data_IF_950765542583
#
_entry.id   IF_950765542583
#
_cell.length_a   1.000
_cell.length_b   1.000
_cell.length_c   1.000
_cell.angle_alpha   90.00
_cell.angle_beta   90.00
_cell.angle_gamma   90.00
#
_symmetry.space_group_name_H-M   'P 1'
#
loop_
_entity.id
_entity.type
_entity.pdbx_description
1 polymer ?
#
# COMPACT_ATOMS: atom_id res chain seq x y z
N UNK A 1 5.53 -36.68 -18.22
CA UNK A 1 5.99 -36.88 -17.08
C UNK A 1 6.83 -35.76 -16.44
N UNK A 2 6.32 -34.39 -17.15
CA UNK A 2 6.81 -33.15 -16.74
C UNK A 2 5.97 -32.68 -15.60
N UNK A 3 4.98 -32.84 -15.37
CA UNK A 3 3.78 -32.89 -14.53
C UNK A 3 4.58 -32.78 -13.13
N UNK A 4 4.89 -33.91 -12.60
CA UNK A 4 5.55 -34.22 -11.19
C UNK A 4 6.51 -33.05 -10.85
N UNK A 5 7.45 -33.05 -11.30
CA UNK A 5 8.47 -31.98 -11.25
C UNK A 5 8.14 -30.46 -11.10
N UNK A 6 7.61 -30.07 -12.06
CA UNK A 6 6.67 -28.64 -12.36
C UNK A 6 5.54 -28.48 -10.87
N UNK A 7 5.22 -30.04 -10.35
CA UNK A 7 3.93 -29.80 -9.26
C UNK A 7 4.71 -29.59 -8.19
N UNK A 8 5.70 -30.12 -8.24
CA UNK A 8 6.97 -29.96 -6.81
C UNK A 8 7.60 -28.78 -7.03
N UNK A 9 7.75 -28.44 -8.17
CA UNK A 9 8.50 -26.50 -8.21
C UNK A 9 7.49 -25.71 -7.84
N UNK A 10 6.35 -25.41 -8.29
CA UNK A 10 5.42 -24.81 -7.69
C UNK A 10 5.39 -24.91 -6.26
N UNK A 11 5.15 -26.29 -5.19
CA UNK A 11 4.93 -26.16 -3.94
C UNK A 11 5.61 -26.27 -3.25
N UNK A 12 7.09 -25.88 -3.74
CA UNK A 12 8.43 -25.20 -3.44
C UNK A 12 8.57 -23.73 -3.23
N UNK A 13 8.20 -23.19 -4.34
CA UNK A 13 8.00 -21.90 -4.38
C UNK A 13 6.79 -21.35 -3.77
N UNK A 14 5.59 -22.01 -3.56
CA UNK A 14 4.64 -21.15 -2.57
C UNK A 14 5.48 -21.48 -1.67
N UNK A 15 6.09 -22.01 -0.92
CA UNK A 15 6.53 -22.14 0.35
C UNK A 15 7.34 -21.39 0.52
N UNK A 16 8.30 -21.13 -0.30
CA UNK A 16 9.77 -20.16 -0.39
C UNK A 16 9.02 -18.78 -0.05
N UNK A 17 8.33 -18.31 -1.24
CA UNK A 17 7.10 -16.99 -1.01
C UNK A 17 6.65 -17.04 0.20
N UNK A 18 5.65 -18.08 1.37
CA UNK A 18 5.54 -17.91 2.77
C UNK A 18 6.39 -17.50 3.73
N UNK A 19 7.57 -18.35 3.87
CA UNK A 19 8.61 -18.27 4.50
C UNK A 19 9.13 -16.84 4.55
N UNK A 20 9.42 -16.13 3.43
CA UNK A 20 9.78 -14.75 2.77
C UNK A 20 8.72 -13.56 3.28
N UNK A 21 7.59 -14.12 2.98
CA UNK A 21 6.57 -13.07 3.61
C UNK A 21 6.02 -13.10 4.98
N UNK A 22 6.56 -14.78 5.46
CA UNK A 22 6.39 -14.73 6.80
C UNK A 22 7.42 -13.94 8.04
N UNK A 23 8.32 -14.00 7.15
CA UNK A 23 9.65 -13.00 7.83
C UNK A 23 10.20 -11.66 7.88
N UNK A 24 8.82 -11.22 6.77
CA UNK A 24 8.78 -9.90 6.77
C UNK A 24 7.25 -9.26 7.18
N UNK A 25 6.40 -10.16 7.82
CA UNK A 25 5.34 -9.27 8.55
C UNK A 25 5.85 -8.44 9.69
N UNK A 26 6.59 -8.23 9.67
CA UNK A 26 6.81 -7.00 11.23
C UNK A 26 7.24 -5.85 10.45
N UNK A 27 8.12 -5.97 8.94
CA UNK A 27 8.46 -5.03 8.61
C UNK A 27 7.35 -4.00 7.84
N UNK A 28 7.63 -2.59 8.26
CA UNK A 28 7.23 -1.77 7.47
C UNK A 28 8.65 -0.95 6.57
N UNK A 29 7.56 -0.26 5.56
CA UNK A 29 8.72 0.38 4.62
C UNK A 29 8.25 1.75 4.17
N UNK A 30 8.31 2.50 5.11
CA UNK A 30 8.39 4.11 4.95
C UNK A 30 8.82 4.65 3.37
N UNK A 31 7.66 5.36 2.79
CA UNK A 31 8.91 6.16 1.72
C UNK A 31 8.44 8.16 1.47
N UNK A 32 9.42 8.29 0.93
CA UNK A 32 9.82 10.00 0.71
C UNK A 32 10.33 10.92 1.70
N UNK A 33 11.25 10.05 3.41
CA UNK A 33 11.46 10.58 3.98
C UNK A 33 12.55 11.12 3.60
N UNK A 34 12.99 12.52 3.63
CA UNK A 34 14.04 13.28 3.17
C UNK A 34 15.23 12.71 3.81
N UNK A 35 16.94 12.52 3.19
CA UNK A 35 17.91 11.62 3.55
C UNK A 35 18.38 12.59 4.79
N UNK A 36 18.59 12.79 5.75
CA UNK A 36 20.08 12.92 6.84
C UNK A 36 18.50 13.57 7.83
N UNK A 37 17.00 13.75 7.98
CA UNK A 37 16.25 14.07 8.72
C UNK A 37 16.13 13.05 9.94
N UNK A 38 16.29 12.02 9.69
CA UNK A 38 16.65 11.00 10.77
C UNK A 38 17.86 11.06 11.89
N UNK A 39 18.49 11.74 11.74
CA UNK A 39 19.89 11.98 12.14
C UNK A 39 20.31 10.74 11.95
N UNK A 40 20.92 10.65 13.45
CA UNK A 40 22.09 9.12 12.98
C UNK A 40 21.44 8.21 14.01
N UNK A 41 20.53 8.27 14.24
CA UNK A 41 19.34 7.10 15.15
C UNK A 41 18.13 7.00 14.22
N UNK A 42 17.91 6.55 13.17
CA UNK A 42 16.30 5.87 12.45
C UNK A 42 15.50 5.73 13.60
N UNK A 43 15.62 4.75 14.67
CA UNK A 43 14.71 4.60 15.61
C UNK A 43 13.79 5.50 16.29
N UNK A 44 15.00 6.03 17.42
CA UNK A 44 14.32 7.49 18.07
C UNK A 44 14.01 8.58 16.96
N UNK A 45 14.08 8.24 15.64
CA UNK A 45 13.50 9.66 14.69
C UNK A 45 11.97 8.84 14.54
N UNK A 46 11.85 7.82 14.57
CA UNK A 46 10.64 6.89 14.21
C UNK A 46 9.80 6.78 15.48
N UNK A 47 10.51 6.70 17.03
CA UNK A 47 9.45 6.89 18.03
C UNK A 47 9.07 8.11 18.50
N UNK A 48 9.80 8.80 17.78
CA UNK A 48 9.12 10.71 17.86
C UNK A 48 7.95 11.15 16.70
N UNK A 49 8.52 10.35 15.47
CA UNK A 49 7.66 10.65 14.21
C UNK A 49 6.09 10.01 14.34
N UNK A 50 5.80 8.83 14.88
CA UNK A 50 4.87 8.38 14.98
C UNK A 50 3.52 9.15 16.25
N UNK A 51 4.21 9.28 17.06
CA UNK A 51 2.91 10.49 18.25
C UNK A 51 2.98 11.32 17.13
N UNK A 52 4.07 12.13 16.70
CA UNK A 52 3.66 14.01 16.27
C UNK A 52 2.92 13.86 15.19
N UNK A 53 2.97 13.10 14.12
CA UNK A 53 2.54 12.53 12.80
C UNK A 53 1.39 12.23 12.48
N UNK A 54 1.32 11.17 12.82
CA UNK A 54 0.08 10.44 12.75
C UNK A 54 -0.64 10.14 13.85
N UNK A 55 -0.43 10.51 15.32
CA UNK A 55 -0.67 10.58 16.86
C UNK A 55 -0.81 9.36 17.27
N UNK A 56 -0.09 8.62 16.67
CA UNK A 56 0.02 7.41 17.22
C UNK A 56 0.66 7.30 18.71
N UNK A 57 -0.29 6.68 20.04
CA UNK A 57 0.40 6.50 20.91
C UNK A 57 0.16 4.89 21.32
N UNK A 58 1.27 4.55 21.42
CA UNK A 58 1.33 2.94 21.52
C UNK A 58 1.50 2.38 23.03
N UNK A 59 0.60 1.54 23.52
CA UNK A 59 1.22 0.47 24.70
C UNK A 59 1.18 -0.92 24.52
N UNK A 60 2.23 -1.62 25.15
CA UNK A 60 3.72 -0.80 25.54
C UNK A 60 4.26 0.28 24.17
N UNK A 61 5.28 0.48 24.89
CA UNK A 61 6.09 1.57 23.90
C UNK A 61 6.64 0.52 23.03
N UNK A 62 7.18 1.92 21.77
CA UNK A 62 7.54 1.43 20.81
C UNK A 62 8.68 0.50 20.66
N UNK A 63 8.88 -0.49 20.40
CA UNK A 63 10.60 -1.57 20.00
C UNK A 63 10.67 -1.78 18.82
N UNK A 64 11.57 -1.80 18.08
CA UNK A 64 12.07 -2.44 16.92
C UNK A 64 13.52 -3.12 17.34
N UNK A 65 13.17 -4.06 16.62
CA UNK A 65 14.18 -5.20 16.19
C UNK A 65 15.30 -4.07 15.28
N UNK A 66 15.13 -3.99 14.21
CA UNK A 66 15.83 -2.86 13.13
C UNK A 66 15.32 -2.26 12.47
N UNK A 67 15.78 -0.85 12.19
CA UNK A 67 15.53 0.31 11.45
C UNK A 67 16.56 1.21 10.41
N UNK A 68 16.41 0.63 9.36
CA UNK A 68 17.51 1.17 8.27
C UNK A 68 17.28 1.55 7.02
N UNK A 69 18.15 2.40 6.85
CA UNK A 69 17.84 2.69 4.85
C UNK A 69 18.10 1.50 3.71
N UNK A 70 17.25 1.17 2.82
CA UNK A 70 17.48 0.48 1.69
C UNK A 70 18.14 1.45 0.67
N UNK A 71 19.03 1.09 0.15
CA UNK A 71 19.96 1.24 -1.00
C UNK A 71 21.17 1.52 -0.83
N UNK A 72 21.98 1.48 -2.22
CA UNK A 72 23.82 2.08 -2.47
C UNK A 72 23.69 3.15 -1.76
N UNK A 73 24.36 3.15 -0.63
CA UNK A 73 25.05 4.39 0.12
C UNK A 73 25.47 5.56 -0.96
N UNK A 74 25.75 5.55 -1.80
CA UNK A 74 26.01 7.24 -2.35
C UNK A 74 25.48 6.91 -3.61
N UNK A 75 24.36 6.78 -4.21
CA UNK A 75 23.64 7.41 -5.50
C UNK A 75 22.07 7.33 -4.96
N UNK A 76 21.68 8.27 -4.64
CA UNK A 76 20.17 9.00 -4.29
C UNK A 76 20.40 9.50 -5.96
N UNK A 77 21.01 9.07 -6.93
CA UNK A 77 21.37 9.85 -8.20
C UNK A 77 19.91 10.37 -8.90
N UNK A 78 18.68 9.67 -8.68
CA UNK A 78 17.56 9.90 -8.99
C UNK A 78 16.75 11.05 -8.25
N UNK A 79 16.86 11.75 -7.17
CA UNK A 79 16.53 12.64 -6.39
C UNK A 79 15.32 12.03 -5.43
N UNK A 80 15.12 10.81 -5.77
CA UNK A 80 14.04 10.18 -4.86
C UNK A 80 14.71 9.70 -3.72
N UNK A 81 14.71 10.31 -2.20
CA UNK A 81 14.71 9.35 -1.26
C UNK A 81 14.92 7.84 -1.11
N UNK A 82 16.24 7.54 0.09
CA UNK A 82 16.24 6.04 0.01
C UNK A 82 14.95 5.29 0.43
N UNK A 83 14.00 4.57 0.81
CA UNK A 83 13.24 3.73 2.13
C UNK A 83 13.74 3.48 2.99
N UNK A 84 12.88 3.43 4.25
CA UNK A 84 13.69 2.93 5.35
C UNK A 84 12.56 1.78 5.60
N UNK A 85 13.34 0.54 6.12
CA UNK A 85 12.60 0.01 6.84
C UNK A 85 12.78 -0.35 7.86
N UNK A 86 11.83 -0.39 8.86
CA UNK A 86 11.53 -0.67 10.06
C UNK A 86 11.08 -2.39 10.94
N UNK A 87 11.87 -3.04 11.01
CA UNK A 87 11.35 -4.18 11.72
C UNK A 87 10.75 -3.76 12.91
N UNK A 88 9.21 -4.19 13.09
CA UNK A 88 8.29 -3.53 14.55
C UNK A 88 9.19 -5.49 15.38
N UNK A 89 9.17 -4.86 16.74
CA UNK A 89 8.89 -6.29 18.08
C UNK A 89 7.70 -6.75 18.16
N UNK A 90 6.56 -5.80 17.46
CA UNK A 90 5.29 -7.04 17.75
C UNK A 90 5.06 -6.63 16.04
N UNK A 91 4.36 -7.34 16.08
CA UNK A 91 3.24 -7.49 14.82
C UNK A 91 2.30 -6.08 15.00
N UNK A 92 1.18 -6.47 16.02
CA UNK A 92 0.33 -5.87 15.93
C UNK A 92 0.63 -4.39 16.18
N UNK A 93 1.60 -3.64 16.57
CA UNK A 93 1.78 -2.22 16.60
C UNK A 93 2.34 -1.72 14.87
N UNK A 94 3.06 -2.97 14.45
CA UNK A 94 3.04 -2.93 12.90
C UNK A 94 2.21 -2.91 12.01
N UNK A 95 1.14 -3.41 12.12
CA UNK A 95 -0.52 -3.50 11.69
C UNK A 95 -0.88 -1.97 12.07
N UNK A 96 -0.88 -1.82 13.29
CA UNK A 96 -1.42 -0.50 13.90
C UNK A 96 -0.98 0.78 12.78
N UNK A 97 0.29 0.89 12.45
CA UNK A 97 0.75 1.92 11.76
C UNK A 97 0.23 1.53 10.47
N UNK A 98 0.00 0.55 9.95
CA UNK A 98 -0.05 0.54 8.16
C UNK A 98 -1.68 0.88 8.77
N UNK A 99 -2.99 0.70 9.23
CA UNK A 99 -4.10 0.60 9.54
C UNK A 99 -4.35 2.30 10.05
N UNK A 100 -3.80 2.59 10.65
CA UNK A 100 -3.59 4.23 10.74
C UNK A 100 -3.62 5.10 9.44
N UNK A 101 -2.04 5.04 8.79
CA UNK A 101 -1.96 5.47 7.72
C UNK A 101 -3.09 5.45 6.82
N UNK A 102 -3.72 3.84 6.33
CA UNK A 102 -4.70 4.15 5.68
C UNK A 102 -5.90 4.95 6.32
N UNK A 103 -5.89 5.14 7.36
CA UNK A 103 -7.84 5.71 7.96
C UNK A 103 -6.95 7.43 7.65
N UNK A 104 -5.64 7.74 7.99
CA UNK A 104 -5.63 8.96 7.98
C UNK A 104 -5.41 9.74 6.26
N UNK A 105 -4.78 8.76 5.59
CA UNK A 105 -4.90 9.16 4.21
C UNK A 105 -3.34 9.83 4.45
N UNK A 106 -3.38 10.61 2.86
CA UNK A 106 -2.05 11.23 2.88
C UNK A 106 -1.74 12.11 3.65
N UNK A 107 -0.78 12.32 4.03
CA UNK A 107 0.11 12.81 4.94
C UNK A 107 1.09 13.49 4.52
N UNK A 108 1.67 14.78 4.56
CA UNK A 108 3.00 15.39 4.14
C UNK A 108 4.18 16.06 5.24
N UNK A 109 5.27 16.04 5.18
CA UNK A 109 6.33 15.72 5.74
C UNK A 109 7.30 16.52 5.39
N UNK A 110 7.19 18.03 5.70
CA UNK A 110 7.53 19.24 5.08
C UNK A 110 7.56 19.71 4.08
N UNK A 111 6.36 18.87 3.24
CA UNK A 111 5.58 19.39 1.64
C UNK A 111 6.46 17.90 0.61
N UNK A 112 6.84 17.08 1.71
CA UNK A 112 6.75 15.59 0.75
C UNK A 112 5.69 14.78 1.15
N UNK A 113 5.13 14.03 0.31
CA UNK A 113 4.27 13.11 1.16
C UNK A 113 4.82 11.33 1.33
N UNK A 114 4.48 11.21 2.48
CA UNK A 114 5.07 10.38 3.08
C UNK A 114 4.28 9.16 2.78
N UNK A 115 4.65 7.42 2.48
CA UNK A 115 4.00 6.78 2.41
C UNK A 115 4.34 5.66 3.21
N UNK A 116 3.59 4.29 3.42
CA UNK A 116 3.64 3.52 4.19
C UNK A 116 3.59 1.94 3.36
N UNK A 117 4.06 1.28 3.65
CA UNK A 117 3.58 0.18 3.03
C UNK A 117 3.92 -1.47 3.70
N UNK A 118 3.12 -2.04 3.89
CA UNK A 118 3.97 -3.53 4.75
C UNK A 118 4.95 -4.17 3.46
N UNK A 119 6.05 -4.21 4.45
CA UNK A 119 6.85 -5.55 3.52
C UNK A 119 6.93 -6.65 3.00
N UNK A 120 5.98 -6.75 1.80
CA UNK A 120 6.33 -8.16 1.42
C UNK A 120 6.55 -8.67 0.05
N UNK A 121 7.10 -9.91 0.01
CA UNK A 121 7.88 -10.77 -1.24
C UNK A 121 7.56 -10.10 -2.66
N UNK A 122 8.41 -10.03 -3.62
CA UNK A 122 8.29 -9.61 -4.54
C UNK A 122 7.35 -10.54 -5.75
N UNK A 123 6.75 -11.85 -5.11
CA UNK A 123 5.53 -12.38 -5.69
C UNK A 123 4.41 -11.66 -5.44
N UNK A 124 4.70 -11.80 -4.07
CA UNK A 124 3.27 -11.11 -3.10
C UNK A 124 2.60 -9.93 -4.04
N UNK A 125 3.81 -9.00 -3.75
CA UNK A 125 4.09 -7.31 -4.61
C UNK A 125 3.17 -7.64 -5.77
N UNK A 126 3.46 -8.23 -6.78
CA UNK A 126 2.93 -9.02 -8.29
C UNK A 126 1.82 -9.00 -7.88
N UNK A 127 0.82 -10.44 -7.75
CA UNK A 127 -0.50 -10.40 -7.27
C UNK A 127 -0.97 -9.50 -6.68
N UNK A 128 -0.59 -8.60 -5.20
CA UNK A 128 -1.48 -7.50 -4.77
C UNK A 128 -1.22 -6.71 -6.23
N UNK A 129 -1.01 -6.21 -6.82
CA UNK A 129 -0.29 -5.21 -8.05
C UNK A 129 -1.54 -5.50 -9.14
N UNK A 130 -1.63 -6.83 -9.48
CA UNK A 130 -2.81 -7.43 -10.52
C UNK A 130 -3.91 -7.10 -10.22
N UNK A 131 -4.46 -7.50 -9.06
CA UNK A 131 -5.62 -7.84 -7.90
C UNK A 131 -5.89 -6.62 -8.12
N UNK A 132 -4.81 -4.89 -7.71
CA UNK A 132 -5.26 -3.69 -7.64
C UNK A 132 -6.06 -2.90 -8.99
N UNK A 133 -5.42 -3.75 -10.08
CA UNK A 133 -5.51 -2.92 -11.30
C UNK A 133 -6.79 -3.73 -11.99
N UNK A 134 -7.49 -4.47 -11.45
CA UNK A 134 -8.78 -5.16 -11.50
C UNK A 134 -9.58 -4.70 -10.67
N UNK A 135 -9.53 -3.34 -9.83
CA UNK A 135 -10.48 -2.96 -8.69
C UNK A 135 -11.27 -1.66 -9.66
N UNK A 136 -11.21 -1.21 -10.41
CA UNK A 136 -11.56 -0.32 -11.33
C UNK A 136 -12.72 -0.44 -12.02
N UNK A 137 -12.41 -1.90 -12.34
CA UNK A 137 -13.50 -2.65 -13.21
C UNK A 137 -15.12 -3.06 -11.87
N UNK A 138 -14.22 -3.76 -10.83
CA UNK A 138 -15.73 -3.97 -9.98
C UNK A 138 -16.13 -2.37 -9.11
N UNK A 139 -15.24 -1.97 -9.13
CA UNK A 139 -15.87 0.04 -8.33
C UNK A 139 -16.91 0.30 -9.94
N UNK A 140 -16.69 -0.18 -11.02
CA UNK A 140 -17.57 0.48 -12.58
C UNK A 140 -18.82 -0.86 -12.28
N UNK A 141 -18.61 -2.17 -11.64
CA UNK A 141 -19.79 -2.75 -11.10
C UNK A 141 -21.05 -2.47 -9.92
N UNK A 142 -20.56 -2.03 -9.66
CA UNK A 142 -21.02 -1.32 -8.45
C UNK A 142 -20.90 -2.65 -7.25
N UNK A 143 -19.77 -3.39 -7.42
CA UNK A 143 -19.31 -4.87 -6.65
C UNK A 143 -18.60 -3.90 -5.74
N UNK A 144 -19.11 -4.15 -4.05
CA UNK A 144 -17.96 -4.02 -2.87
C UNK A 144 -16.81 -5.50 -3.13
N UNK A 145 -15.49 -4.90 -2.75
CA UNK A 145 -14.42 -6.17 -2.31
C UNK A 145 -13.27 -4.46 -1.44
N UNK A 146 -12.27 -5.73 -1.44
CA UNK A 146 -10.92 -5.48 -0.65
C UNK A 146 -10.32 -6.30 -0.88
N UNK A 147 -8.93 -5.84 -0.61
CA UNK A 147 -7.62 -6.45 -0.11
C UNK A 147 -7.23 -7.12 1.15
N UNK A 148 -6.72 -8.50 1.37
CA UNK A 148 -6.76 -8.96 2.66
C UNK A 148 -5.30 -9.23 2.74
N UNK A 149 -4.32 -9.27 3.63
CA UNK A 149 -2.87 -10.03 3.73
C UNK A 149 -2.98 -10.96 3.24
N UNK A 150 -2.02 -11.96 2.69
CA UNK A 150 -0.82 -11.13 1.80
C UNK A 150 -1.35 -10.84 0.56
N UNK A 151 -2.51 -11.88 0.11
CA UNK A 151 -2.88 -11.00 -1.76
C UNK A 151 -4.76 -11.26 -1.57
N UNK A 152 -5.02 -11.89 -0.33
CA UNK A 152 -6.30 -12.12 -1.40
C UNK A 152 -7.30 -11.20 -1.17
N UNK A 153 -7.98 -10.86 -2.37
CA UNK A 153 -9.04 -9.94 -3.07
C UNK A 153 -10.34 -10.69 -2.78
N UNK A 154 -11.53 -9.89 -1.87
CA UNK A 154 -12.23 -10.53 -1.39
C UNK A 154 -13.62 -9.48 -2.45
N UNK A 155 -14.73 -10.29 -2.81
CA UNK A 155 -15.72 -9.62 -3.67
C UNK A 155 -17.01 -9.80 -2.50
N UNK A 156 -17.98 -9.05 -2.51
CA UNK A 156 -19.46 -9.15 -2.40
C UNK A 156 -20.16 -9.33 -3.65
N UNK A 157 -20.74 -10.56 -4.17
CA UNK A 157 -21.71 -10.47 -5.43
C UNK A 157 -22.98 -11.37 -5.08
N UNK A 158 -23.81 -10.69 -5.55
CA UNK A 158 -25.43 -11.14 -4.61
C UNK A 158 -25.75 -11.88 -3.62
N UNK A 159 -25.25 -11.13 -2.53
CA UNK A 159 -24.94 -11.71 -1.04
C UNK A 159 -23.91 -12.38 -0.75
N UNK A 160 -23.31 -12.73 -1.63
CA UNK A 160 -21.96 -13.95 -1.01
C UNK A 160 -21.06 -13.18 -1.27
N UNK A 161 -19.91 -13.77 -0.21
CA UNK A 161 -18.60 -13.30 -0.27
C UNK A 161 -18.05 -14.48 -1.30
N UNK A 162 -16.50 -14.29 -1.75
CA UNK A 162 -16.23 -14.84 -2.72
C UNK A 162 -14.69 -14.61 -2.46
N UNK A 163 -13.93 -14.94 -1.83
CA UNK A 163 -12.53 -14.88 -2.32
C UNK A 163 -11.51 -15.21 -3.32
N UNK A 164 -10.80 -14.62 -3.87
CA UNK A 164 -9.69 -14.86 -4.91
C UNK A 164 -8.15 -14.58 -4.16
N UNK A 165 -7.81 -16.13 -4.52
CA UNK A 165 -6.08 -15.87 -4.29
C UNK A 165 -5.53 -15.25 -5.47
N UNK A 166 -5.63 -15.75 -6.54
CA UNK A 166 -5.17 -15.95 -7.78
C UNK A 166 -5.53 -14.45 -8.39
N UNK A 167 -4.92 -12.72 -9.01
CA UNK A 167 -5.92 -12.42 -9.81
C UNK A 167 -6.12 -12.93 -11.06
N UNK A 168 -5.62 -14.48 -11.82
CA UNK A 168 -6.15 -14.93 -12.93
C UNK A 168 -7.71 -15.49 -12.87
N UNK A 169 -8.36 -15.70 -11.10
CA UNK A 169 -9.46 -15.90 -11.37
C UNK A 169 -10.37 -14.89 -11.25
N UNK A 170 -10.09 -13.77 -10.94
CA UNK A 170 -10.60 -12.81 -10.54
C UNK A 170 -11.62 -12.39 -11.74
N UNK A 171 -10.00 -12.32 -12.65
CA UNK A 171 -10.19 -11.97 -13.68
C UNK A 171 -10.88 -12.50 -14.96
N UNK A 172 -11.07 -14.28 -14.75
CA UNK A 172 -12.14 -14.78 -15.79
C UNK A 172 -13.14 -14.88 -14.76
N UNK A 173 -13.59 -14.59 -13.58
CA UNK A 173 -15.10 -14.40 -12.72
C UNK A 173 -15.51 -12.57 -13.63
N UNK A 174 -14.51 -11.58 -13.56
CA UNK A 174 -15.30 -10.65 -14.29
C UNK A 174 -15.19 -10.54 -16.00
N UNK A 175 -14.87 -11.58 -16.66
CA UNK A 175 -14.81 -11.66 -17.75
C UNK A 175 -16.33 -12.92 -18.40
N UNK A 176 -16.76 -13.78 -17.54
CA UNK A 176 -17.64 -14.32 -17.39
C UNK A 176 -19.07 -13.39 -16.71
N UNK A 177 -18.98 -12.34 -16.40
CA UNK A 177 -19.78 -11.62 -15.61
C UNK A 177 -20.22 -10.43 -16.83
N UNK A 178 -19.04 -9.89 -17.49
CA UNK A 178 -19.11 -9.10 -18.96
C UNK A 178 -19.57 -9.84 -20.33
N UNK A 179 -19.85 -11.43 -20.06
CA UNK A 179 -20.72 -12.44 -21.12
C UNK A 179 -21.65 -12.69 -20.83
N UNK A 180 -21.96 -12.62 -19.71
CA UNK A 180 -23.47 -12.99 -18.65
C UNK A 180 -24.17 -12.16 -17.70
N UNK A 181 -24.45 -10.94 -18.82
CA UNK A 181 -25.20 -10.00 -17.65
C UNK A 181 -26.14 -10.07 -16.56
N UNK A 182 -26.14 -10.48 -15.40
CA UNK A 182 -27.10 -10.76 -14.73
C UNK A 182 -27.22 -9.70 -13.71
N UNK A 183 -28.91 -9.74 -13.71
CA UNK A 183 -29.38 -8.18 -12.92
C UNK A 183 -28.38 -9.13 -11.40
N UNK A 184 -27.58 -7.85 -10.85
CA UNK A 184 -27.22 -7.62 -10.00
C UNK A 184 -27.59 -6.72 -8.70
N UNK A 185 -28.47 -7.24 -8.07
CA UNK A 185 -28.75 -6.57 -6.96
C UNK A 185 -27.77 -5.52 -5.97
N UNK A 186 -27.56 -4.19 -6.32
CA UNK A 186 -27.04 -3.41 -5.41
C UNK A 186 -27.07 -3.34 -3.96
N UNK A 187 -25.97 -4.09 -3.06
CA UNK A 187 -25.84 -4.31 -1.78
C UNK A 187 -26.20 -2.67 -0.94
N UNK A 188 -27.46 -2.67 -1.00
CA UNK A 188 -27.93 -1.56 -0.54
C UNK A 188 -27.21 -1.60 1.10
N UNK A 189 -27.01 -2.10 1.65
CA UNK A 189 -26.74 -2.27 3.23
C UNK A 189 -25.27 -2.83 3.10
N UNK A 190 -23.97 -2.36 4.02
CA UNK A 190 -22.54 -2.85 4.75
C UNK A 190 -22.64 -3.67 5.57
N UNK A 191 -22.65 -5.05 4.88
CA UNK A 191 -22.59 -6.26 5.62
C UNK A 191 -21.09 -6.16 6.67
N UNK A 192 -21.02 -6.14 7.85
CA UNK A 192 -20.07 -6.38 8.13
C UNK A 192 -18.88 -7.42 7.62
N UNK A 193 -17.25 -7.33 7.30
CA UNK A 193 -16.49 -8.00 7.09
C UNK A 193 -16.76 -9.24 7.13
N UNK A 194 -16.32 -10.73 6.80
CA UNK A 194 -16.71 -11.37 7.22
C UNK A 194 -15.66 -11.61 8.61
N UNK A 195 -15.68 -12.36 9.82
CA UNK A 195 -15.15 -12.63 11.36
C UNK A 195 -13.52 -13.25 10.67
N UNK A 196 -13.65 -13.75 9.77
CA UNK A 196 -12.37 -14.08 9.69
C UNK A 196 -11.08 -13.08 9.17
N UNK A 197 -10.81 -12.55 10.09
CA UNK A 197 -9.21 -11.38 9.92
C UNK A 197 -10.04 -10.23 10.13
N UNK A 198 -8.86 -8.88 10.02
CA UNK A 198 -8.58 -7.84 9.77
C UNK A 198 -9.24 -7.32 9.01
N UNK A 199 -9.85 -5.82 8.89
CA UNK A 199 -11.26 -4.80 8.01
C UNK A 199 -9.98 -5.04 6.85
N UNK A 200 -10.90 -5.08 5.34
CA UNK A 200 -10.55 -4.48 4.29
C UNK A 200 -9.32 -3.13 3.53
N UNK A 201 -8.89 -3.46 2.92
CA UNK A 201 -7.55 -2.13 2.31
C UNK A 201 -8.86 -1.48 1.47
N UNK A 202 -8.98 0.02 2.41
CA UNK A 202 -10.35 1.04 2.05
C UNK A 202 -9.63 1.55 0.33
N UNK A 203 -10.32 1.55 -0.64
CA UNK A 203 -9.67 1.99 -1.93
C UNK A 203 -9.83 3.30 -2.11
N UNK A 204 -10.46 4.32 -1.50
CA UNK A 204 -10.10 5.82 -1.79
C UNK A 204 -8.60 6.15 -1.74
N UNK A 205 -7.48 5.33 -1.76
CA UNK A 205 -6.27 5.55 -2.00
C UNK A 205 -5.67 4.72 -2.66
N UNK A 206 -5.87 3.92 -3.80
CA UNK A 206 -5.19 3.42 -4.77
C UNK A 206 -5.92 3.50 -6.37
N UNK A 207 -6.87 4.41 -6.73
CA UNK A 207 -6.98 5.16 -7.57
C UNK A 207 -5.86 6.38 -7.76
N UNK A 208 -4.54 6.26 -8.33
CA UNK A 208 -4.15 7.86 -8.44
C UNK A 208 -4.75 8.62 -8.97
N UNK A 209 -5.21 9.66 -8.25
CA UNK A 209 -5.80 10.69 -8.46
C UNK A 209 -5.30 11.34 -9.62
N UNK A 210 -5.17 11.42 -10.54
CA UNK A 210 -4.58 11.88 -11.56
C UNK A 210 -3.42 13.22 -11.80
N UNK A 211 -2.48 12.97 -11.45
CA UNK A 211 -1.78 14.50 -11.36
C UNK A 211 -2.63 15.63 -11.82
N UNK A 212 -2.98 16.13 -10.96
CA UNK A 212 -3.39 17.93 -11.74
C UNK A 212 -2.24 18.10 -11.37
N UNK A 213 -1.42 18.29 -12.52
CA UNK A 213 -0.88 19.22 -13.23
C UNK A 213 -1.74 20.55 -13.49
N UNK A 214 -1.33 21.30 -12.07
CA UNK A 214 -1.29 22.84 -11.85
C UNK A 214 -0.58 23.29 -12.71
N UNK A 215 -0.43 23.27 -13.87
CA UNK A 215 0.32 24.44 -14.68
C UNK A 215 0.32 25.53 -14.48
N UNK A 216 1.50 25.55 -13.54
CA UNK A 216 2.05 26.84 -13.08
C UNK A 216 1.89 28.02 -13.82
N UNK A 217 0.99 28.83 -14.43
CA UNK A 217 0.69 29.63 -15.31
C UNK A 217 1.71 30.95 -14.72
N UNK A 218 2.78 30.61 -15.50
CA UNK A 218 4.20 32.12 -15.77
C UNK A 218 3.55 33.59 -15.48
N UNK A 219 3.75 33.83 -14.63
CA UNK A 219 3.47 35.33 -13.77
C UNK A 219 4.52 36.15 -14.22
N UNK A 220 4.40 36.29 -15.61
CA UNK A 220 5.26 36.62 -16.51
C UNK A 220 4.53 38.32 -16.91
N UNK A 221 4.25 38.62 -16.02
CA UNK A 221 4.10 40.00 -15.72
C UNK A 221 4.07 41.34 -14.55
N UNK A 222 5.85 41.43 -14.21
CA UNK A 222 6.08 42.88 -13.52
C UNK A 222 7.34 42.97 -13.48
N UNK A 223 7.92 43.29 -14.69
CA UNK A 223 9.71 44.03 -14.74
C UNK A 223 9.23 44.78 -15.97
N UNK A 224 8.54 45.65 -15.95
CA UNK A 224 8.63 47.07 -16.28
C UNK A 224 7.92 48.07 -15.67
N UNK A 225 8.09 48.73 -14.47
CA UNK A 225 8.09 49.95 -13.74
C UNK A 225 9.04 50.75 -12.68
N UNK A 226 10.54 50.50 -13.10
CA UNK A 226 11.55 51.58 -12.15
C UNK A 226 12.55 52.10 -13.33
N UNK A 227 12.42 52.65 -14.15
CA UNK A 227 13.12 53.80 -14.99
C UNK A 227 12.35 54.59 -15.19
N UNK A 228 12.18 55.78 -14.31
CA UNK A 228 11.88 56.98 -14.66
C UNK A 228 11.93 57.83 -13.17
N UNK A 229 13.30 58.30 -12.55
CA UNK A 229 13.22 59.00 -11.26
C UNK A 229 14.39 59.25 -10.55
N UNK A 230 15.59 59.49 -11.29
CA UNK A 230 16.23 60.26 -10.28
C UNK A 230 17.63 60.58 -11.81
#
# INVERSE_FOLDING_TARGET
MLSEQDTELRTLWEKITDLEDSSRRNNVSFFSILEHKEGSDIKAFLKIFFPELMGLDFSPPLEFQRAHRIGPLHEATSGRPHPIIACFLCHDQARQVISTARSQGPYSLEGHEVREASDFSRVTNEKRKASLALQLQLTTLDIKFGLFEPAHMWIMYNGKSTDFTEPADLCSFLDNLAQHPMDHTPTLSRPDPPAMGDPPIRLSFLVPSSPRFTTARSNRRKAKSMLSKQ
#
